data_IF_511230572758
#
_entry.id   IF_511230572758
#
_cell.length_a   1.000
_cell.length_b   1.000
_cell.length_c   1.000
_cell.angle_alpha   90.00
_cell.angle_beta   90.00
_cell.angle_gamma   90.00
#
_symmetry.space_group_name_H-M   'P 1'
#
loop_
_entity.id
_entity.type
_entity.pdbx_description
1 polymer ?
#
# COMPACT_ATOMS: atom_id res chain seq x y z
N UNK A 1 10.13 -14.36 2.12
CA UNK A 1 8.93 -14.19 1.15
C UNK A 1 9.41 -14.63 -0.26
N UNK A 2 9.83 -16.09 -0.68
CA UNK A 2 9.98 -16.51 -1.70
C UNK A 2 9.54 -18.41 -2.07
N UNK A 3 8.51 -18.46 -1.39
CA UNK A 3 7.88 -19.34 -1.64
C UNK A 3 6.58 -19.70 -2.05
N UNK A 4 6.78 -18.61 -3.30
CA UNK A 4 5.38 -18.99 -4.16
C UNK A 4 5.94 -18.77 -5.73
N UNK A 5 5.95 -19.61 -5.97
CA UNK A 5 6.62 -20.18 -7.36
C UNK A 5 6.07 -19.07 -8.64
N UNK A 6 6.86 -19.34 -9.63
CA UNK A 6 6.78 -18.57 -10.70
C UNK A 6 4.95 -18.83 -11.18
N UNK A 7 4.31 -18.13 -11.42
CA UNK A 7 3.20 -18.19 -11.44
C UNK A 7 2.59 -18.06 -13.16
N UNK A 8 3.05 -19.37 -13.40
CA UNK A 8 2.74 -19.06 -15.33
C UNK A 8 1.30 -18.89 -15.16
N UNK A 9 0.34 -17.82 -15.84
CA UNK A 9 -0.60 -17.30 -15.36
C UNK A 9 -1.10 -17.93 -16.97
N UNK A 10 -1.70 -19.13 -16.93
CA UNK A 10 -1.86 -20.13 -17.75
C UNK A 10 -3.12 -20.53 -17.49
N UNK A 11 -4.64 -20.39 -18.47
CA UNK A 11 -5.72 -21.09 -17.96
C UNK A 11 -5.64 -22.32 -17.41
N UNK A 12 -4.89 -23.11 -17.52
CA UNK A 12 -4.90 -24.53 -17.59
C UNK A 12 -4.76 -24.67 -16.05
N UNK A 13 -3.80 -23.89 -15.20
CA UNK A 13 -3.33 -24.06 -13.60
C UNK A 13 -4.43 -22.67 -13.11
N UNK A 14 -5.79 -22.47 -13.71
CA UNK A 14 -6.48 -21.62 -13.08
C UNK A 14 -6.79 -22.18 -11.77
N UNK A 15 -7.51 -23.40 -11.81
CA UNK A 15 -8.48 -24.15 -10.54
C UNK A 15 -7.04 -24.21 -9.58
N UNK A 16 -5.98 -24.13 -9.56
CA UNK A 16 -5.01 -24.69 -8.84
C UNK A 16 -4.16 -23.65 -8.24
N UNK A 17 -4.08 -22.32 -9.00
CA UNK A 17 -3.61 -20.89 -8.19
C UNK A 17 -4.68 -20.35 -7.42
N UNK A 18 -5.87 -20.70 -7.91
CA UNK A 18 -7.55 -20.07 -6.89
C UNK A 18 -7.23 -20.80 -5.60
N UNK A 19 -6.75 -22.39 -5.39
CA UNK A 19 -6.77 -23.15 -4.36
C UNK A 19 -5.44 -22.45 -3.43
N UNK A 20 -4.52 -22.42 -3.97
CA UNK A 20 -3.34 -22.34 -3.96
C UNK A 20 -3.07 -20.52 -2.91
N UNK A 21 -4.20 -19.61 -3.09
CA UNK A 21 -4.47 -18.61 -2.88
C UNK A 21 -5.41 -18.53 -1.79
N UNK A 22 -6.38 -19.54 -2.11
CA UNK A 22 -7.31 -19.97 -0.70
C UNK A 22 -6.77 -20.12 0.88
N UNK A 23 -5.69 -20.60 0.41
CA UNK A 23 -4.93 -21.50 1.25
C UNK A 23 -3.90 -20.74 2.05
N UNK A 24 -3.51 -19.81 1.29
CA UNK A 24 -2.08 -19.29 2.17
C UNK A 24 -2.65 -18.23 3.01
N UNK A 25 -2.23 -18.36 4.37
CA UNK A 25 -2.42 -17.31 5.36
C UNK A 25 -2.29 -16.09 5.36
N UNK A 26 -0.84 -15.84 4.79
CA UNK A 26 -0.51 -14.46 4.19
C UNK A 26 -0.80 -13.91 3.12
N UNK A 27 -1.98 -14.62 1.95
CA UNK A 27 -2.27 -13.72 0.58
C UNK A 27 -3.77 -13.66 1.42
N UNK A 28 -4.23 -14.22 2.05
CA UNK A 28 -5.59 -14.31 3.00
C UNK A 28 -5.46 -12.82 3.89
N UNK A 29 -4.55 -13.00 4.69
CA UNK A 29 -4.70 -11.66 5.44
C UNK A 29 -4.23 -10.41 4.57
N UNK A 30 -3.37 -10.50 3.79
CA UNK A 30 -2.99 -9.50 2.97
C UNK A 30 -4.17 -9.04 2.11
N UNK A 31 -5.69 -9.39 1.43
CA UNK A 31 -6.76 -9.63 1.10
C UNK A 31 -7.49 -8.70 2.14
N UNK A 32 -7.66 -9.41 3.45
CA UNK A 32 -8.42 -9.01 4.24
C UNK A 32 -7.78 -7.23 4.63
N UNK A 33 -7.22 -7.11 5.09
CA UNK A 33 -6.41 -6.15 5.15
C UNK A 33 -6.59 -4.77 3.85
N UNK A 34 -6.56 -5.25 2.96
CA UNK A 34 -7.22 -4.45 1.69
C UNK A 34 -8.67 -4.56 1.41
N UNK A 35 -9.13 -5.43 2.05
CA UNK A 35 -10.92 -4.92 1.86
C UNK A 35 -10.97 -4.31 2.92
N UNK A 36 -10.09 -4.17 4.37
CA UNK A 36 -10.64 -3.41 5.47
C UNK A 36 -10.21 -1.68 4.81
N UNK A 37 -8.98 -1.62 3.93
CA UNK A 37 -8.55 -0.26 3.34
C UNK A 37 -9.70 0.19 2.67
N UNK A 38 -10.41 -0.04 1.94
CA UNK A 38 -10.91 0.13 0.81
C UNK A 38 -12.10 0.46 1.65
N UNK A 39 -12.76 0.11 2.94
CA UNK A 39 -13.96 0.44 3.52
C UNK A 39 -13.43 1.45 4.44
N UNK A 40 -12.29 1.64 5.31
CA UNK A 40 -12.27 2.86 5.80
C UNK A 40 -11.85 4.10 4.57
N UNK A 41 -11.46 3.43 3.61
CA UNK A 41 -10.83 5.09 2.75
C UNK A 41 -13.20 5.46 1.99
N UNK A 42 -13.58 4.74 1.66
CA UNK A 42 -15.00 4.70 1.44
C UNK A 42 -15.48 5.67 2.18
N UNK A 43 -15.49 5.46 3.69
CA UNK A 43 -15.38 6.23 5.24
C UNK A 43 -15.29 7.71 4.69
N UNK A 44 -13.68 7.68 4.34
CA UNK A 44 -13.04 9.01 4.68
C UNK A 44 -13.38 9.76 3.26
N UNK A 45 -14.10 9.17 2.59
CA UNK A 45 -15.03 9.80 0.99
C UNK A 45 -15.85 10.15 1.78
N UNK A 46 -16.71 9.90 2.75
CA UNK A 46 -18.35 10.21 2.84
C UNK A 46 -18.32 11.41 3.39
N UNK A 47 -16.67 12.01 4.42
CA UNK A 47 -16.73 12.92 4.96
C UNK A 47 -16.21 13.96 4.48
N UNK A 48 -15.13 13.99 3.70
CA UNK A 48 -13.49 14.85 3.22
C UNK A 48 -14.13 15.02 1.53
N UNK A 49 -13.04 16.01 1.39
CA UNK A 49 -13.55 15.96 -0.40
C UNK A 49 -12.43 15.11 -0.23
N UNK A 50 -12.52 15.07 -2.32
CA UNK A 50 -11.53 13.92 -2.48
C UNK A 50 -10.39 14.49 -2.74
N UNK A 51 -10.34 16.26 -3.14
CA UNK A 51 -9.27 17.11 -3.02
C UNK A 51 -8.38 17.29 -2.13
N UNK A 52 -8.75 16.94 -1.12
CA UNK A 52 -8.32 17.05 0.49
C UNK A 52 -7.71 15.48 0.68
N UNK A 53 -8.50 14.85 0.51
CA UNK A 53 -8.43 13.18 0.85
C UNK A 53 -6.90 12.82 0.04
N UNK A 54 -6.92 12.61 -0.93
CA UNK A 54 -5.72 12.63 -1.78
C UNK A 54 -4.29 12.82 -1.06
N UNK A 55 -4.33 14.31 -0.78
CA UNK A 55 -2.49 14.36 -0.72
C UNK A 55 -2.36 13.52 0.86
N UNK A 56 -3.06 13.55 1.90
CA UNK A 56 -3.00 12.72 2.77
C UNK A 56 -2.54 11.29 2.31
N UNK A 57 -2.66 10.62 1.86
CA UNK A 57 -2.53 8.85 1.27
C UNK A 57 -0.26 9.67 1.34
N UNK A 58 0.12 10.55 0.86
CA UNK A 58 1.34 10.71 0.82
C UNK A 58 2.19 10.43 2.23
N UNK A 59 1.24 10.65 3.38
CA UNK A 59 1.70 9.85 4.59
C UNK A 59 2.52 8.56 4.50
N UNK A 60 1.51 7.72 3.78
CA UNK A 60 1.59 6.53 3.57
C UNK A 60 2.76 6.24 3.19
N UNK A 61 3.71 6.76 2.36
CA UNK A 61 4.74 7.07 1.66
C UNK A 61 5.98 6.73 2.87
N UNK A 62 5.64 7.74 3.70
CA UNK A 62 6.37 7.77 5.42
C UNK A 62 6.39 6.58 6.31
N UNK A 63 4.91 6.45 6.22
CA UNK A 63 4.83 4.57 7.15
C UNK A 63 5.36 3.72 6.14
N UNK A 64 5.39 3.36 5.12
CA UNK A 64 5.88 2.69 3.77
C UNK A 64 7.29 2.42 4.22
N UNK A 65 8.26 3.29 4.01
CA UNK A 65 9.76 3.76 4.19
C UNK A 65 9.82 3.02 5.23
N UNK A 66 9.33 3.44 6.71
CA UNK A 66 9.82 3.03 7.66
C UNK A 66 9.40 1.44 8.16
N UNK A 67 8.23 1.15 7.44
CA UNK A 67 7.77 -0.66 7.28
C UNK A 67 8.95 -1.30 7.00
N UNK A 68 9.33 -1.14 5.40
CA UNK A 68 10.13 -1.54 4.88
C UNK A 68 11.30 -1.37 5.49
N UNK A 69 12.03 0.01 6.25
CA UNK A 69 13.31 -0.32 6.76
C UNK A 69 13.36 -1.46 8.16
N UNK A 70 12.42 -1.28 8.78
CA UNK A 70 12.29 -2.20 10.12
C UNK A 70 11.90 -3.41 9.72
N UNK A 71 10.73 -3.83 9.15
CA UNK A 71 10.45 -5.16 9.20
C UNK A 71 11.05 -5.78 7.83
N UNK A 72 11.14 -5.30 6.99
CA UNK A 72 12.17 -5.98 5.30
C UNK A 72 13.88 -5.16 6.10
N UNK A 73 14.47 -5.06 6.46
CA UNK A 73 15.66 -4.66 6.52
C UNK A 73 16.10 -3.55 5.25
N UNK A 74 14.89 -3.27 4.38
CA UNK A 74 15.43 -2.16 3.15
C UNK A 74 16.20 -1.42 3.33
N UNK A 75 17.61 -1.51 2.39
CA UNK A 75 18.08 -0.04 2.65
C UNK A 75 17.34 1.11 1.71
N UNK A 76 17.07 1.92 2.26
CA UNK A 76 15.80 3.66 1.78
C UNK A 76 17.58 4.20 2.17
N UNK A 77 17.29 5.19 0.51
CA UNK A 77 18.58 5.15 -0.37
C UNK A 77 18.32 7.27 0.38
N UNK A 78 19.44 7.87 0.83
CA UNK A 78 19.16 9.40 1.00
C UNK A 78 18.27 10.27 -0.01
N UNK A 79 18.02 9.47 -1.67
CA UNK A 79 17.37 10.25 -2.56
C UNK A 79 15.80 9.90 -2.33
N UNK A 80 15.41 8.84 -2.11
CA UNK A 80 14.03 8.12 -1.60
C UNK A 80 13.55 9.09 -0.44
N UNK A 81 14.53 9.05 0.79
CA UNK A 81 13.79 10.09 1.96
C UNK A 81 14.02 11.37 1.51
N UNK A 82 14.83 12.10 0.35
CA UNK A 82 14.44 13.26 -0.26
C UNK A 82 12.92 13.77 -1.08
N UNK A 83 12.73 12.52 -1.64
CA UNK A 83 12.07 12.82 -2.47
C UNK A 83 10.52 12.18 -1.21
N UNK A 84 10.41 11.84 -0.59
CA UNK A 84 9.60 11.58 0.57
C UNK A 84 9.23 13.30 0.95
N UNK A 85 10.46 13.98 1.71
CA UNK A 85 10.28 14.95 2.50
C UNK A 85 9.42 16.50 1.48
N UNK A 86 9.92 16.43 0.25
CA UNK A 86 9.55 17.05 -1.24
C UNK A 86 8.11 17.10 -0.90
N UNK A 87 7.58 15.78 -1.07
CA UNK A 87 5.97 15.39 -1.22
C UNK A 87 5.61 15.90 -0.10
N UNK A 88 5.90 15.83 0.93
CA UNK A 88 5.23 15.71 2.31
C UNK A 88 5.07 17.42 2.72
N UNK A 89 6.40 18.70 1.99
CA UNK A 89 6.05 19.17 1.71
C UNK A 89 5.01 20.36 0.79
N UNK A 90 4.94 19.57 -0.49
CA UNK A 90 3.69 20.14 -1.24
C UNK A 90 2.54 19.67 -0.05
N UNK A 91 2.34 18.56 0.23
CA UNK A 91 1.01 18.02 1.15
C UNK A 91 0.44 19.24 1.87
N UNK A 92 1.74 19.69 2.89
CA UNK A 92 1.39 21.04 3.80
C UNK A 92 1.40 22.05 2.90
N UNK A 93 2.03 22.19 2.00
CA UNK A 93 1.00 23.27 1.31
C UNK A 93 -0.29 23.55 0.53
N UNK A 94 -0.44 22.37 0.21
CA UNK A 94 -2.12 22.36 0.31
C UNK A 94 -3.26 22.74 0.71
N UNK A 95 -3.04 21.72 2.15
CA UNK A 95 -3.87 21.10 3.32
C UNK A 95 -3.08 22.71 3.57
N UNK A 96 -2.91 24.39 3.43
CA UNK A 96 -2.79 25.55 4.02
C UNK A 96 -3.48 26.17 3.44
N UNK A 97 -3.53 25.67 2.09
CA UNK A 97 -4.49 26.25 1.11
C UNK A 97 -5.74 26.46 0.95
N UNK A 98 -6.24 24.74 1.38
CA UNK A 98 -7.63 24.17 1.71
C UNK A 98 -8.26 24.45 2.66
#
# INVERSE_FOLDING_TARGET
MRTIGHFAFRLENAPQVILAVSTSPFILSGLTCYVISVLIWLLVLSRVEVSYAYPLLSVGYIVTALAGQFFFNEAIGLTRWSGIVVICLGVWLITRTA
#
